data_IF_035098314639
#
_entry.id   IF_035098314639
#
_cell.length_a   1.000
_cell.length_b   1.000
_cell.length_c   1.000
_cell.angle_alpha   90.00
_cell.angle_beta   90.00
_cell.angle_gamma   90.00
#
_symmetry.space_group_name_H-M   'P 1'
#
loop_
_entity.id
_entity.type
_entity.pdbx_description
1 polymer ?
#
# COMPACT_ATOMS: atom_id res chain seq x y z
N UNK A 1 -9.42 14.13 9.79
CA UNK A 1 -8.19 14.48 10.28
C UNK A 1 -7.17 13.26 9.59
N UNK A 2 -5.54 13.74 8.75
CA UNK A 2 -4.80 12.77 8.13
C UNK A 2 -3.88 12.72 9.02
N UNK A 3 -3.08 11.50 9.27
CA UNK A 3 -1.90 11.29 9.98
C UNK A 3 -0.35 10.96 8.94
N UNK A 4 0.36 11.14 9.18
CA UNK A 4 1.77 11.12 8.56
C UNK A 4 2.88 10.37 9.34
N UNK A 5 3.15 9.09 8.97
CA UNK A 5 4.19 8.78 9.31
C UNK A 5 5.37 8.28 8.08
N UNK A 6 6.73 8.58 8.90
CA UNK A 6 8.22 8.24 8.06
C UNK A 6 8.24 7.34 7.77
N UNK A 7 7.93 6.56 8.58
CA UNK A 7 8.38 4.79 8.57
C UNK A 7 7.44 3.86 9.07
N UNK A 8 6.69 3.06 7.83
CA UNK A 8 5.72 2.20 7.90
C UNK A 8 6.15 1.21 8.07
N UNK A 9 7.21 0.98 8.77
CA UNK A 9 7.52 -1.06 9.62
C UNK A 9 7.92 -0.52 10.65
N UNK A 10 7.93 0.86 11.38
CA UNK A 10 7.99 1.14 12.94
C UNK A 10 7.15 0.64 13.55
N UNK A 11 7.42 0.22 15.01
CA UNK A 11 6.32 -0.25 16.05
C UNK A 11 5.42 0.82 15.91
N UNK A 12 5.99 1.94 16.14
CA UNK A 12 4.99 3.12 16.22
C UNK A 12 3.96 3.09 15.27
N UNK A 13 4.25 2.80 14.08
CA UNK A 13 3.12 2.67 13.50
C UNK A 13 2.37 1.52 12.99
N UNK A 14 2.65 0.71 13.34
CA UNK A 14 2.05 -0.61 13.76
C UNK A 14 1.13 -0.86 14.66
N UNK A 15 1.65 -0.57 15.74
CA UNK A 15 0.45 -0.51 16.91
C UNK A 15 -0.53 0.79 16.58
N UNK A 16 -0.34 1.91 15.60
CA UNK A 16 -1.27 2.90 15.00
C UNK A 16 -2.19 2.11 14.63
N UNK A 17 -1.94 1.71 13.42
CA UNK A 17 -2.37 1.23 12.64
C UNK A 17 -3.46 -0.08 13.20
N UNK A 18 -2.91 -0.79 14.14
CA UNK A 18 -3.45 -1.88 14.91
C UNK A 18 -4.81 -1.11 15.72
N UNK A 19 -4.41 -0.03 16.48
CA UNK A 19 -5.46 0.69 16.95
C UNK A 19 -6.67 1.84 16.60
N UNK A 20 -6.12 2.11 15.48
CA UNK A 20 -6.44 2.95 14.40
C UNK A 20 -7.00 2.71 12.73
N UNK A 21 -7.48 1.55 12.77
CA UNK A 21 -7.76 1.37 11.34
C UNK A 21 -8.01 1.92 10.59
N UNK A 22 -9.21 2.71 10.80
CA UNK A 22 -9.57 3.53 9.81
C UNK A 22 -8.82 4.46 9.71
N UNK A 23 -8.39 5.15 10.23
CA UNK A 23 -7.71 6.43 10.31
C UNK A 23 -6.75 6.67 8.64
N UNK A 24 -7.41 7.46 7.92
CA UNK A 24 -5.93 7.60 7.05
C UNK A 24 -4.55 8.05 7.27
N UNK A 25 -3.75 7.55 6.70
CA UNK A 25 -2.67 7.75 6.51
C UNK A 25 -1.60 8.02 4.86
N UNK A 26 -0.81 9.15 4.93
CA UNK A 26 0.08 9.32 4.01
C UNK A 26 1.65 9.69 4.91
N UNK A 27 2.77 8.86 3.91
CA UNK A 27 4.00 9.70 4.38
C UNK A 27 4.41 10.64 3.60
N UNK A 28 5.17 11.36 4.21
CA UNK A 28 5.67 12.74 3.52
C UNK A 28 6.19 12.83 2.21
N UNK A 29 7.00 11.64 1.56
CA UNK A 29 7.21 11.76 0.04
C UNK A 29 5.84 12.35 -0.80
N UNK A 30 4.82 11.68 -0.36
CA UNK A 30 3.52 12.04 -1.44
C UNK A 30 3.47 13.80 -1.73
N UNK A 31 3.62 13.89 0.19
CA UNK A 31 2.75 15.70 0.13
C UNK A 31 4.55 16.14 -0.67
N UNK A 32 6.04 15.75 -0.84
CA UNK A 32 6.53 16.65 -1.38
C UNK A 32 6.23 16.54 -2.90
N UNK A 33 6.13 15.25 -3.61
CA UNK A 33 5.69 15.18 -4.77
C UNK A 33 4.55 15.29 -5.30
N UNK A 34 3.30 15.50 -5.05
CA UNK A 34 2.17 16.00 -5.55
C UNK A 34 2.31 17.78 -5.42
N UNK A 35 3.44 18.18 -4.36
CA UNK A 35 3.34 19.74 -4.23
C UNK A 35 4.02 20.59 -5.25
N UNK A 36 5.43 19.31 -5.61
CA UNK A 36 6.01 19.99 -6.45
C UNK A 36 5.34 19.89 -8.06
N UNK A 37 4.49 18.67 -8.15
CA UNK A 37 3.97 18.65 -9.45
C UNK A 37 2.35 19.61 -9.51
N UNK A 38 2.11 20.62 -8.19
CA UNK A 38 1.22 21.22 -8.31
C UNK A 38 -0.32 20.57 -8.22
N UNK A 39 -0.66 19.37 -7.88
CA UNK A 39 -1.12 18.39 -8.09
C UNK A 39 -2.19 18.22 -6.50
N UNK A 40 -3.05 17.74 -6.63
CA UNK A 40 -3.93 17.52 -5.10
C UNK A 40 -3.42 16.39 -4.07
N UNK A 41 -3.43 16.18 -3.00
CA UNK A 41 -3.04 14.97 -2.05
C UNK A 41 -3.82 14.15 -2.44
N UNK A 42 -4.27 12.91 -2.73
CA UNK A 42 -4.96 11.86 -2.72
C UNK A 42 -5.24 11.68 -1.18
N UNK A 43 -6.99 10.79 -1.53
CA UNK A 43 -7.24 10.95 0.29
C UNK A 43 -7.37 9.25 0.39
N UNK A 44 -6.28 9.10 0.89
CA UNK A 44 -6.02 7.58 1.18
C UNK A 44 -7.35 6.87 2.32
N UNK A 45 -7.83 5.75 1.34
CA UNK A 45 -8.94 5.00 2.13
C UNK A 45 -8.73 3.71 3.25
N UNK A 46 -9.56 3.93 4.20
CA UNK A 46 -9.37 3.27 5.38
C UNK A 46 -8.58 2.03 5.17
N UNK A 47 -7.31 1.64 5.72
CA UNK A 47 -7.00 0.50 5.98
C UNK A 47 -5.94 0.54 4.72
N UNK A 48 -5.79 1.66 4.17
CA UNK A 48 -4.89 1.55 2.89
C UNK A 48 -3.87 3.14 2.91
N UNK A 49 -2.68 3.09 3.99
CA UNK A 49 -1.65 4.13 4.09
C UNK A 49 -0.56 3.56 2.62
N UNK A 50 -0.76 5.08 2.45
CA UNK A 50 0.19 5.32 0.75
C UNK A 50 1.44 5.98 1.45
N UNK A 51 2.64 5.56 1.52
CA UNK A 51 3.70 6.01 1.33
C UNK A 51 4.66 7.18 0.28
N UNK A 52 4.22 6.43 -1.06
CA UNK A 52 4.46 7.38 -2.09
C UNK A 52 3.14 6.82 -3.33
N UNK A 53 4.00 7.20 -4.32
CA UNK A 53 3.26 7.01 -6.12
C UNK A 53 3.76 6.22 -6.83
N UNK A 54 5.05 5.56 -6.30
CA UNK A 54 5.64 5.16 -7.49
C UNK A 54 5.53 4.06 -8.41
N UNK A 55 3.90 3.41 -7.88
CA UNK A 55 3.58 2.01 -8.41
C UNK A 55 2.21 2.68 -9.05
N UNK A 56 2.04 4.24 -8.98
CA UNK A 56 0.61 4.62 -9.14
C UNK A 56 0.51 4.11 -10.76
N UNK A 57 -0.78 3.86 -10.95
CA UNK A 57 -1.20 3.03 -12.61
C UNK A 57 -0.54 1.91 -12.71
N UNK A 58 -0.01 1.07 -11.61
CA UNK A 58 0.66 -0.24 -11.96
C UNK A 58 -0.34 -1.23 -11.09
N UNK A 59 -0.26 -2.68 -12.21
CA UNK A 59 -1.09 -3.35 -11.70
C UNK A 59 -0.02 -4.44 -11.76
N UNK A 60 -0.19 -5.35 -10.10
CA UNK A 60 1.05 -6.18 -10.31
C UNK A 60 0.40 -7.35 -9.50
N UNK A 61 0.98 -8.99 -10.83
CA UNK A 61 0.50 -10.11 -10.10
C UNK A 61 1.44 -10.88 -9.54
N UNK A 62 1.36 -11.84 -8.41
CA UNK A 62 2.00 -12.38 -7.94
C UNK A 62 2.24 -13.19 -8.01
N UNK A 63 3.11 -14.39 -8.72
CA UNK A 63 2.69 -15.42 -9.24
C UNK A 63 3.66 -16.96 -8.11
N UNK A 64 4.62 -16.37 -7.93
CA UNK A 64 5.46 -17.61 -6.88
C UNK A 64 5.76 -16.65 -5.72
N UNK A 65 6.09 -17.76 -4.85
CA UNK A 65 6.53 -17.06 -3.42
C UNK A 65 5.28 -18.10 -2.27
N UNK A 66 6.66 -17.96 -1.09
CA UNK A 66 5.27 -18.35 0.26
C UNK A 66 4.57 -17.56 0.23
N UNK A 67 3.37 -18.07 1.24
CA UNK A 67 2.30 -16.84 1.55
C UNK A 67 2.64 -15.86 2.27
N UNK A 68 3.88 -15.57 3.57
CA UNK A 68 3.96 -14.63 4.13
C UNK A 68 4.69 -13.33 3.44
N UNK A 69 5.60 -14.24 2.68
CA UNK A 69 6.21 -13.10 1.51
C UNK A 69 5.21 -12.72 0.41
N UNK A 70 4.12 -13.40 0.00
CA UNK A 70 3.21 -12.60 -0.80
C UNK A 70 2.66 -11.68 -0.34
N UNK A 71 1.99 -11.71 0.68
CA UNK A 71 1.42 -10.99 1.75
C UNK A 71 2.21 -9.34 2.25
N UNK A 72 3.72 -10.03 2.44
CA UNK A 72 4.36 -8.86 2.52
C UNK A 72 4.20 -7.60 1.39
N UNK A 73 5.14 -8.48 -0.07
CA UNK A 73 4.91 -8.12 -1.17
C UNK A 73 3.52 -7.30 -1.64
N UNK A 74 2.53 -7.83 -1.17
CA UNK A 74 1.19 -7.45 -1.70
C UNK A 74 0.92 -5.75 -0.51
N UNK A 75 1.54 -5.71 0.46
CA UNK A 75 1.26 -4.80 1.50
C UNK A 75 2.51 -3.42 1.09
N UNK A 76 3.77 -3.98 0.45
CA UNK A 76 4.71 -2.79 0.25
C UNK A 76 4.18 -2.24 -1.17
N UNK A 77 3.13 -3.10 -2.16
CA UNK A 77 3.16 -2.46 -3.59
C UNK A 77 1.66 -1.64 -3.41
N UNK A 78 1.01 -1.55 -2.44
CA UNK A 78 0.19 -1.31 -1.93
C UNK A 78 0.30 0.57 -1.09
N UNK A 79 1.61 0.07 -0.44
CA UNK A 79 2.14 1.59 -0.13
C UNK A 79 2.47 2.53 -0.93
N UNK A 80 3.01 1.78 -2.24
CA UNK A 80 3.05 2.99 -3.56
C UNK A 80 2.08 2.73 -4.30
N UNK A 81 1.18 2.95 -3.98
CA UNK A 81 -0.11 3.13 -4.57
C UNK A 81 -0.24 1.97 -5.80
N UNK A 82 0.28 0.94 -5.51
CA UNK A 82 0.03 -0.01 -6.90
C UNK A 82 -1.06 -0.57 -6.47
N UNK A 83 -1.62 -1.46 -7.34
CA UNK A 83 -2.92 -2.30 -7.66
C UNK A 83 -2.09 -3.85 -7.53
N UNK A 84 -2.70 -4.56 -6.53
CA UNK A 84 -2.07 -6.13 -6.58
C UNK A 84 -3.76 -7.06 -6.74
N UNK A 85 -3.37 -7.88 -8.51
CA UNK A 85 -4.37 -8.47 -9.05
C UNK A 85 -4.11 -9.83 -8.17
N UNK A 86 -5.15 -10.65 -7.55
CA UNK A 86 -4.75 -12.46 -6.70
C UNK A 86 -4.74 -13.11 -8.22
N UNK A 87 -3.74 -13.97 -8.54
CA UNK A 87 -4.08 -14.70 -9.90
C UNK A 87 -5.40 -15.57 -9.57
N UNK A 88 -5.75 -15.64 -10.92
CA UNK A 88 -7.22 -16.39 -10.84
C UNK A 88 -6.43 -17.67 -11.24
N UNK A 89 -5.19 -18.58 -11.27
CA UNK A 89 -5.34 -20.03 -11.26
C UNK A 89 -6.05 -20.55 -9.60
N UNK A 90 -7.29 -20.19 -9.87
CA UNK A 90 -7.66 -21.65 -9.22
C UNK A 90 -7.63 -23.02 -10.31
N UNK A 91 -7.20 -23.81 -8.84
CA UNK A 91 -6.96 -25.04 -9.43
C UNK A 91 -7.84 -25.70 -10.54
N UNK A 92 -7.49 -25.30 -11.83
CA UNK A 92 -8.41 -26.52 -12.62
C UNK A 92 -7.44 -27.34 -12.77
N UNK A 93 -7.48 -28.32 -12.07
CA UNK A 93 -7.00 -29.91 -11.96
C UNK A 93 -8.03 -30.11 -12.85
N UNK A 94 -7.51 -30.22 -14.64
CA UNK A 94 -7.59 -31.01 -15.20
C UNK A 94 -6.71 -31.48 -15.99
N UNK A 95 -6.55 -33.40 -15.46
CA UNK A 95 -6.16 -33.75 -15.90
C UNK A 95 -4.94 -34.46 -15.25
#
# INVERSE_FOLDING_TARGET
MVFLFEDFESKVFTNFINLCPASPVLGPMIIKTRHRQKLELPYPRARRPIYNEMLHNVIVVIGHGEENSRRTWAKLIRYMSGHVKRDGYTFFAFH
#
